data_IF_265296949450
#
_entry.id   IF_265296949450
#
_cell.length_a   1.000
_cell.length_b   1.000
_cell.length_c   1.000
_cell.angle_alpha   90.00
_cell.angle_beta   90.00
_cell.angle_gamma   90.00
#
_symmetry.space_group_name_H-M   'P 1'
#
loop_
_entity.id
_entity.type
_entity.pdbx_description
1 polymer ?
#
# COMPACT_ATOMS: atom_id res chain seq x y z
N UNK A 1 9.89 -10.61 -3.87
CA UNK A 1 10.00 -11.47 -2.80
C UNK A 1 11.20 -10.53 -2.09
N UNK A 2 11.30 -10.13 -1.28
CA UNK A 2 12.55 -9.32 -0.49
C UNK A 2 13.70 -10.41 -0.30
N UNK A 3 14.83 -10.51 -0.68
CA UNK A 3 15.47 -11.36 -0.34
C UNK A 3 16.85 -10.79 0.98
N UNK A 4 17.66 -9.62 0.38
CA UNK A 4 18.53 -8.82 1.43
C UNK A 4 17.91 -7.20 1.86
N UNK A 5 18.59 -7.20 2.80
CA UNK A 5 17.94 -5.21 2.94
C UNK A 5 18.79 -4.13 2.06
N UNK A 6 18.34 -3.66 1.27
CA UNK A 6 18.54 -2.70 0.51
C UNK A 6 19.09 -1.27 1.35
N UNK A 7 20.31 -0.91 1.15
CA UNK A 7 20.99 0.93 1.51
C UNK A 7 20.10 1.61 0.91
N UNK A 8 19.64 2.73 1.87
CA UNK A 8 18.74 3.92 1.63
C UNK A 8 19.78 4.86 0.59
N UNK A 9 21.09 4.52 0.67
CA UNK A 9 22.04 5.96 0.64
C UNK A 9 22.85 5.41 -0.87
N UNK A 10 22.23 4.72 -1.04
CA UNK A 10 23.09 3.91 -2.89
C UNK A 10 21.80 3.46 -4.11
N UNK A 11 21.86 3.65 -5.47
CA UNK A 11 20.45 3.38 -6.01
C UNK A 11 20.53 1.84 -6.21
N UNK A 12 19.39 1.07 -6.72
CA UNK A 12 18.92 -0.07 -6.97
C UNK A 12 19.16 -0.58 -8.58
N UNK A 13 19.54 -0.91 -8.91
CA UNK A 13 19.51 -1.67 -10.41
C UNK A 13 18.39 -2.12 -10.80
N UNK A 14 17.19 -1.93 -11.56
CA UNK A 14 16.37 -3.38 -11.90
C UNK A 14 16.38 -4.14 -13.20
N UNK A 15 16.56 -5.20 -13.55
CA UNK A 15 16.80 -6.09 -14.20
C UNK A 15 15.39 -6.16 -14.79
N UNK A 16 15.23 -6.06 -15.96
CA UNK A 16 13.79 -6.48 -16.15
C UNK A 16 14.21 -7.40 -17.65
N UNK A 17 13.54 -8.74 -17.31
CA UNK A 17 13.65 -9.81 -18.38
C UNK A 17 12.25 -10.35 -18.93
N UNK A 18 11.70 -10.20 -20.37
CA UNK A 18 10.35 -11.11 -21.23
C UNK A 18 10.54 -11.78 -20.91
N UNK A 19 9.06 -12.39 -20.07
CA UNK A 19 9.47 -14.04 -20.36
C UNK A 19 8.22 -14.56 -20.91
N UNK A 20 7.07 -13.31 -21.43
CA UNK A 20 5.89 -14.21 -22.56
C UNK A 20 5.56 -12.80 -22.66
N UNK A 21 4.94 -12.38 -23.76
CA UNK A 21 4.29 -11.25 -24.82
C UNK A 21 3.30 -12.17 -25.80
N UNK A 22 2.11 -12.35 -25.12
CA UNK A 22 0.83 -12.87 -25.23
C UNK A 22 -0.33 -11.68 -25.65
N UNK A 23 -1.30 -12.04 -26.35
CA UNK A 23 -1.85 -11.39 -27.10
C UNK A 23 -2.64 -10.66 -25.81
N UNK A 24 -2.78 -11.22 -25.19
CA UNK A 24 -3.51 -10.15 -23.77
C UNK A 24 -3.37 -10.19 -22.50
N UNK A 25 -1.89 -11.20 -22.36
CA UNK A 25 -0.86 -11.16 -21.48
C UNK A 25 0.48 -11.35 -21.61
N UNK A 26 0.97 -10.01 -21.04
CA UNK A 26 2.26 -9.69 -20.56
C UNK A 26 3.12 -10.11 -19.05
N UNK A 27 4.31 -10.92 -19.41
CA UNK A 27 5.01 -11.31 -17.90
C UNK A 27 6.24 -10.65 -18.38
N UNK A 28 6.72 -10.06 -16.96
CA UNK A 28 7.96 -9.86 -16.63
C UNK A 28 8.34 -10.17 -15.55
N UNK A 29 9.85 -10.86 -15.65
CA UNK A 29 10.79 -11.00 -14.06
C UNK A 29 11.55 -10.05 -13.64
N UNK A 30 11.53 -9.44 -12.37
CA UNK A 30 12.51 -8.28 -12.34
C UNK A 30 13.59 -8.90 -11.35
N UNK A 31 14.75 -8.53 -10.95
CA UNK A 31 15.32 -8.65 -10.83
C UNK A 31 15.98 -7.06 -9.75
N UNK A 32 15.96 -6.51 -8.82
CA UNK A 32 16.89 -5.47 -8.03
C UNK A 32 17.70 -5.94 -7.40
N UNK A 33 18.97 -4.93 -8.20
CA UNK A 33 20.16 -5.28 -7.82
C UNK A 33 21.00 -3.85 -7.02
N UNK A 34 21.36 -4.67 -5.95
CA UNK A 34 22.39 -3.66 -5.55
C UNK A 34 24.13 -3.86 -4.95
N UNK A 35 24.90 -3.13 -5.61
CA UNK A 35 26.29 -3.32 -5.37
C UNK A 35 26.59 -5.41 -5.77
N UNK A 36 26.14 -5.24 -7.04
CA UNK A 36 25.81 -6.45 -8.04
C UNK A 36 24.96 -7.78 -7.10
N UNK A 37 24.51 -7.39 -5.79
CA UNK A 37 23.94 -8.83 -4.89
C UNK A 37 22.00 -8.28 -5.42
N UNK A 38 21.44 -9.72 -5.42
CA UNK A 38 19.98 -9.23 -5.64
C UNK A 38 19.20 -9.12 -4.43
N UNK A 39 18.70 -7.82 -3.99
CA UNK A 39 18.08 -7.63 -3.30
C UNK A 39 16.21 -8.18 -3.02
N UNK A 40 16.36 -8.48 -4.19
CA UNK A 40 14.47 -8.34 -4.79
C UNK A 40 14.21 -8.28 -5.51
N UNK A 41 13.41 -9.94 -6.10
CA UNK A 41 12.94 -10.08 -7.06
C UNK A 41 11.36 -10.29 -7.08
N UNK A 42 10.70 -10.03 -8.42
CA UNK A 42 9.37 -10.40 -8.48
C UNK A 42 9.06 -10.62 -9.79
N UNK A 43 7.91 -11.49 -10.17
CA UNK A 43 7.11 -11.59 -10.87
C UNK A 43 6.18 -10.92 -11.14
N UNK A 44 5.73 -9.90 -12.59
CA UNK A 44 4.74 -8.65 -12.81
C UNK A 44 3.95 -9.85 -14.25
N UNK A 45 2.85 -9.41 -13.80
CA UNK A 45 1.81 -9.72 -15.06
C UNK A 45 1.17 -8.54 -15.34
N UNK A 46 0.99 -8.05 -16.68
CA UNK A 46 0.00 -7.13 -17.32
C UNK A 46 -1.03 -7.67 -18.12
N UNK A 47 -2.37 -7.37 -18.27
CA UNK A 47 -3.59 -7.93 -19.21
C UNK A 47 -4.02 -6.34 -19.57
N UNK A 48 -4.24 -7.07 -20.85
CA UNK A 48 -4.64 -5.84 -21.83
C UNK A 48 -6.05 -5.11 -21.72
N UNK A 49 -6.12 -5.26 -20.66
CA UNK A 49 -8.36 -5.06 -20.31
C UNK A 49 -7.90 -4.92 -18.54
N UNK A 50 -8.27 -3.79 -18.05
CA UNK A 50 -8.44 -3.61 -16.80
C UNK A 50 -10.15 -4.68 -16.23
N UNK A 51 -9.58 -5.30 -15.70
CA UNK A 51 -11.12 -5.93 -15.15
C UNK A 51 -11.22 -4.87 -13.90
N UNK A 52 -12.38 -4.76 -13.59
CA UNK A 52 -13.12 -4.12 -12.61
C UNK A 52 -13.40 -4.94 -11.58
N UNK A 53 -12.10 -5.07 -10.14
CA UNK A 53 -12.53 -5.69 -9.16
C UNK A 53 -12.74 -5.71 -7.85
N UNK A 54 -12.63 -4.19 -7.93
CA UNK A 54 -13.41 -3.41 -6.55
C UNK A 54 -14.78 -3.22 -6.43
N UNK A 55 -15.58 -3.30 -7.32
CA UNK A 55 -16.86 -2.99 -7.01
C UNK A 55 -17.61 -3.59 -6.25
N UNK A 56 -17.14 -4.43 -5.03
CA UNK A 56 -18.07 -5.40 -4.55
C UNK A 56 -17.56 -4.14 -3.01
N UNK A 57 -16.59 -4.31 -3.17
CA UNK A 57 -15.87 -2.92 -2.01
C UNK A 57 -16.54 -1.73 -2.34
N UNK A 58 -16.58 -0.96 -3.57
CA UNK A 58 -17.06 0.38 -3.78
C UNK A 58 -18.77 0.40 -3.32
N UNK A 59 -19.46 -0.74 -3.70
CA UNK A 59 -20.70 -0.41 -3.41
C UNK A 59 -21.06 -0.80 -1.88
N UNK A 60 -20.39 -1.50 -1.25
CA UNK A 60 -20.65 -1.63 0.66
C UNK A 60 -19.99 -0.56 0.61
N UNK A 61 -18.92 0.21 0.16
CA UNK A 61 -18.67 2.05 1.15
C UNK A 61 -20.04 2.59 0.51
N UNK A 62 -20.30 2.89 -0.44
CA UNK A 62 -21.36 3.63 -0.96
C UNK A 62 -22.65 3.19 -0.43
N UNK A 63 -23.15 1.55 0.55
CA UNK A 63 -23.87 1.61 1.35
C UNK A 63 -23.73 2.43 2.60
N UNK A 64 -22.78 2.79 3.08
CA UNK A 64 -22.41 3.50 4.36
C UNK A 64 -21.17 1.98 5.35
N UNK A 65 -20.85 1.72 4.55
CA UNK A 65 -19.77 0.38 5.14
C UNK A 65 -18.28 0.99 4.87
N UNK A 66 -17.59 0.99 6.18
CA UNK A 66 -16.24 1.75 6.22
C UNK A 66 -16.14 3.44 6.11
N UNK A 67 -17.02 3.60 6.84
CA UNK A 67 -17.05 5.36 7.24
C UNK A 67 -16.13 5.72 8.60
N UNK A 68 -15.24 6.89 8.10
CA UNK A 68 -14.91 7.49 8.98
C UNK A 68 -14.98 8.25 9.90
N UNK A 69 -14.42 7.95 11.15
CA UNK A 69 -15.15 8.84 12.09
C UNK A 69 -14.86 9.57 12.68
N UNK A 70 -15.18 11.42 11.98
CA UNK A 70 -14.73 12.37 11.68
C UNK A 70 -13.89 13.09 13.16
N UNK A 71 -14.37 12.44 14.52
CA UNK A 71 -13.40 13.55 15.80
C UNK A 71 -12.04 12.56 15.67
N UNK A 72 -12.40 11.35 15.64
CA UNK A 72 -11.23 10.27 15.16
C UNK A 72 -10.23 11.05 14.27
N UNK A 73 -10.39 11.08 13.03
CA UNK A 73 -9.31 12.21 11.74
C UNK A 73 -8.66 12.90 12.40
N UNK A 74 -9.43 13.84 13.22
CA UNK A 74 -8.56 14.81 13.52
C UNK A 74 -7.59 14.69 15.00
N UNK A 75 -7.73 13.91 15.32
CA UNK A 75 -7.73 12.90 16.30
C UNK A 75 -6.09 12.51 15.80
N UNK A 76 -5.62 11.89 14.68
CA UNK A 76 -4.71 10.93 13.78
C UNK A 76 -4.14 12.19 13.46
N UNK A 77 -4.36 13.43 13.01
CA UNK A 77 -4.22 14.38 11.88
C UNK A 77 -2.73 15.17 13.08
N UNK A 78 -3.65 15.05 14.40
CA UNK A 78 -2.64 15.82 15.55
C UNK A 78 -1.59 15.18 16.35
N UNK A 79 -1.85 14.22 16.15
CA UNK A 79 -1.18 12.41 16.25
C UNK A 79 0.00 12.28 15.43
N UNK A 80 0.34 12.67 14.22
CA UNK A 80 0.49 12.19 13.40
C UNK A 80 1.83 13.48 13.07
N UNK A 81 1.39 14.69 13.58
CA UNK A 81 1.73 16.04 13.46
C UNK A 81 3.18 15.93 14.59
N UNK A 82 2.58 15.61 15.83
CA UNK A 82 3.14 15.29 17.04
C UNK A 82 4.25 14.32 17.41
N UNK A 83 3.74 13.06 16.44
CA UNK A 83 5.21 12.02 16.67
C UNK A 83 5.99 12.31 15.40
N UNK A 84 6.07 12.52 14.26
CA UNK A 84 6.38 12.40 12.89
C UNK A 84 7.05 13.79 12.55
N UNK A 85 8.45 14.28 13.14
CA UNK A 85 8.94 15.92 12.33
C UNK A 85 9.27 14.91 10.59
N UNK A 86 8.37 14.63 10.04
CA UNK A 86 8.69 14.07 8.71
C UNK A 86 8.15 15.26 8.40
N UNK A 87 9.14 15.26 6.67
CA UNK A 87 8.49 15.81 5.63
C UNK A 87 6.76 15.09 5.28
N UNK A 88 6.63 15.87 4.61
CA UNK A 88 5.10 16.19 4.17
C UNK A 88 4.59 14.53 3.90
N UNK A 89 4.26 14.02 4.08
CA UNK A 89 3.47 12.67 4.03
C UNK A 89 3.15 12.31 2.82
N UNK A 90 3.51 11.08 1.89
CA UNK A 90 3.34 10.84 0.14
C UNK A 90 1.43 10.34 0.30
N UNK A 91 1.27 10.03 1.52
CA UNK A 91 -0.17 9.65 1.29
C UNK A 91 -0.70 9.84 3.11
N UNK A 92 -1.98 10.19 2.79
CA UNK A 92 -2.95 10.75 3.80
C UNK A 92 -3.67 8.94 4.09
N UNK A 93 -3.90 8.85 5.40
CA UNK A 93 -4.36 7.45 5.77
C UNK A 93 -5.58 7.46 6.44
N UNK A 94 -6.60 7.03 5.92
CA UNK A 94 -7.93 7.18 7.57
C UNK A 94 -8.83 5.86 7.57
N UNK A 95 -8.03 5.67 8.71
CA UNK A 95 -8.89 4.21 8.98
C UNK A 95 -10.18 4.11 9.75
N UNK A 96 -10.59 3.62 9.55
CA UNK A 96 -12.34 3.37 9.77
C UNK A 96 -12.67 3.46 11.35
N UNK A 97 -11.47 2.61 12.02
CA UNK A 97 -11.39 2.67 13.49
C UNK A 97 -9.59 3.27 14.03
N UNK A 98 -9.89 4.28 14.60
CA UNK A 98 -8.24 4.74 14.99
C UNK A 98 -7.70 3.78 15.53
N UNK A 99 -8.53 3.72 16.88
CA UNK A 99 -8.24 2.60 18.31
C UNK A 99 -7.40 1.46 17.93
N UNK A 100 -8.26 1.07 17.11
CA UNK A 100 -8.17 -0.44 16.25
C UNK A 100 -6.55 0.09 15.49
N UNK A 101 -6.77 0.99 15.12
CA UNK A 101 -5.81 1.42 13.43
C UNK A 101 -4.46 1.38 14.95
N UNK A 102 -4.27 2.42 15.72
CA UNK A 102 -3.24 2.32 16.39
C UNK A 102 -2.73 1.17 17.77
N UNK A 103 -3.27 0.36 17.41
CA UNK A 103 -3.58 -0.95 18.45
C UNK A 103 -3.81 -0.43 20.06
N UNK A 104 -4.84 0.29 20.49
CA UNK A 104 -5.07 1.05 21.81
C UNK A 104 -6.21 0.39 22.58
N UNK A 105 -7.08 -0.41 21.39
CA UNK A 105 -7.95 -1.44 21.23
C UNK A 105 -7.97 -2.72 20.76
N UNK A 106 -8.46 -3.92 21.48
CA UNK A 106 -8.03 -5.18 20.88
C UNK A 106 -9.58 -4.89 19.69
N UNK A 107 -9.35 -5.64 18.08
CA UNK A 107 -10.68 -5.81 17.14
C UNK A 107 -11.10 -6.77 17.76
N UNK A 108 -12.47 -6.99 17.65
CA UNK A 108 -13.59 -8.22 17.69
C UNK A 108 -12.85 -9.04 16.24
N UNK A 109 -12.90 -8.58 15.15
CA UNK A 109 -12.56 -9.19 13.46
C UNK A 109 -10.57 -8.56 13.62
N UNK A 110 -9.95 -9.38 14.50
CA UNK A 110 -8.28 -9.01 14.21
C UNK A 110 -7.52 -9.11 12.50
N UNK A 111 -8.20 -10.23 12.16
CA UNK A 111 -8.09 -10.24 10.97
C UNK A 111 -8.21 -9.42 9.48
N UNK A 112 -8.56 -7.91 10.06
CA UNK A 112 -9.56 -6.88 9.11
C UNK A 112 -8.95 -5.83 9.57
N UNK A 113 -9.34 -4.95 8.40
CA UNK A 113 -8.26 -3.74 8.88
C UNK A 113 -8.88 -2.78 7.84
N UNK A 114 -9.90 -1.85 7.53
CA UNK A 114 -10.52 -0.90 6.72
C UNK A 114 -9.61 0.38 6.78
N UNK A 115 -9.16 0.65 5.75
CA UNK A 115 -8.24 2.30 5.75
C UNK A 115 -8.44 2.79 4.18
N UNK A 116 -8.56 4.02 4.76
CA UNK A 116 -8.92 5.01 3.48
C UNK A 116 -7.70 5.49 2.91
N UNK A 117 -7.49 5.32 1.89
CA UNK A 117 -5.73 6.01 1.36
C UNK A 117 -5.88 7.00 0.37
N UNK A 118 -5.42 8.14 0.71
CA UNK A 118 -4.95 9.46 -0.95
C UNK A 118 -3.71 9.78 -0.96
N UNK A 119 -3.45 10.17 -1.90
CA UNK A 119 -2.45 10.82 -2.11
C UNK A 119 -2.31 12.52 -1.69
N UNK A 120 -1.46 12.38 -1.22
CA UNK A 120 -1.50 13.94 -0.36
C UNK A 120 -0.99 15.41 -1.52
N UNK A 121 -0.14 14.64 -2.61
CA UNK A 121 -0.12 15.55 -3.96
C UNK A 121 -0.78 15.18 -4.83
N UNK A 122 -1.41 15.88 -5.66
CA UNK A 122 -2.82 15.70 -6.66
C UNK A 122 -1.27 15.09 -7.50
N UNK A 123 -1.98 13.83 -8.40
CA UNK A 123 -1.28 13.16 -9.38
C UNK A 123 -1.86 13.66 -10.98
N UNK A 124 -0.39 13.38 -11.77
CA UNK A 124 -0.32 13.43 -12.97
C UNK A 124 -1.90 12.79 -13.20
N UNK A 125 -2.37 13.06 -14.29
CA UNK A 125 -3.28 12.53 -14.99
C UNK A 125 -2.87 11.00 -16.36
N UNK A 126 -1.98 10.47 -15.33
CA UNK A 126 -1.04 8.65 -16.07
C UNK A 126 -1.51 7.71 -15.29
N UNK A 127 -2.65 6.66 -15.92
CA UNK A 127 -2.58 5.52 -15.05
C UNK A 127 -1.45 4.43 -14.59
N UNK A 128 -0.30 4.52 -14.77
CA UNK A 128 0.94 3.83 -14.68
C UNK A 128 1.45 4.98 -13.35
N UNK A 129 1.22 6.27 -13.19
CA UNK A 129 1.72 6.45 -11.73
C UNK A 129 0.65 6.08 -10.86
N UNK A 130 -0.45 6.32 -10.97
CA UNK A 130 -1.40 5.96 -9.95
C UNK A 130 -1.81 4.55 -9.73
N UNK A 131 -1.16 3.23 -10.66
CA UNK A 131 -1.04 1.77 -10.35
C UNK A 131 0.44 1.96 -9.76
N UNK A 132 1.14 2.56 -9.80
CA UNK A 132 2.72 2.36 -9.23
C UNK A 132 2.50 2.89 -7.76
N UNK A 133 1.73 4.21 -7.53
CA UNK A 133 1.36 4.94 -6.24
C UNK A 133 0.24 3.53 -5.36
N UNK A 134 -0.19 3.27 -5.68
CA UNK A 134 -1.51 2.33 -5.47
C UNK A 134 -0.48 1.07 -4.98
N UNK A 135 0.49 0.52 -5.50
CA UNK A 135 1.46 -1.21 -5.40
C UNK A 135 2.08 -0.28 -4.39
N UNK A 136 2.66 1.13 -4.30
CA UNK A 136 3.79 1.22 -3.39
C UNK A 136 2.66 1.15 -1.72
N UNK A 137 1.81 1.61 -2.04
CA UNK A 137 1.02 1.88 -0.42
C UNK A 137 0.63 0.55 -0.07
N UNK A 138 0.76 -0.60 -0.76
CA UNK A 138 0.11 -2.10 -0.43
C UNK A 138 0.84 -2.53 0.85
N UNK A 139 2.17 -2.41 0.92
CA UNK A 139 2.80 -3.00 2.15
C UNK A 139 3.03 -2.30 3.44
N UNK A 140 2.39 -0.76 3.57
CA UNK A 140 2.14 0.09 4.20
C UNK A 140 1.14 -0.18 5.22
N UNK A 141 0.40 -0.83 4.74
CA UNK A 141 -0.59 -1.37 5.99
C UNK A 141 -0.78 -3.07 6.62
N UNK A 142 -0.20 -4.13 5.41
CA UNK A 142 -0.21 -5.19 5.60
C UNK A 142 0.09 -5.76 6.70
N UNK A 143 1.42 -5.70 6.86
CA UNK A 143 2.13 -5.97 8.39
C UNK A 143 1.19 -5.95 9.93
N UNK A 144 0.60 -4.53 9.48
CA UNK A 144 0.35 -4.49 10.69
C UNK A 144 -1.14 -5.15 11.13
N UNK A 145 -1.94 -5.42 10.10
CA UNK A 145 -3.19 -6.56 10.09
C UNK A 145 -2.18 -7.91 10.65
N UNK A 146 -1.81 -8.26 10.08
CA UNK A 146 -0.99 -9.90 10.42
C UNK A 146 -0.52 -9.43 12.26
N UNK A 147 -0.03 -8.03 12.78
CA UNK A 147 0.02 -7.96 14.05
C UNK A 147 -0.61 -7.88 14.93
N UNK A 148 -1.89 -7.65 14.81
CA UNK A 148 -3.10 -7.79 15.60
C UNK A 148 -3.56 -8.59 16.51
N UNK A 149 -3.65 -9.60 16.07
CA UNK A 149 -3.89 -11.14 16.00
C UNK A 149 -2.64 -11.69 17.10
N UNK A 150 -1.57 -10.77 17.59
CA UNK A 150 -0.42 -11.16 18.48
C UNK A 150 -0.19 -10.15 19.52
N UNK A 151 -0.88 -8.97 18.88
CA UNK A 151 -0.49 -7.88 20.04
C UNK A 151 -1.77 -8.26 21.86
N UNK A 152 -0.77 -8.67 22.78
CA UNK A 152 -1.78 -8.79 23.73
C UNK A 152 -1.89 -7.74 24.78
#
# INVERSE_FOLDING_TARGET
>A
MFILAAGISKPIDYFVKTLRDGRSFCTRWVEAKQRGHIVFTCQISFHSWLRDGAEQLLEQAAQGHYQINPVREERLRQRIKDKFKVGAPLFEMRPTDLEEFLALKMSPEPNKSFVWVKSVPKLREDDRIHRMMALYNTDSTLTRVALKSHLT
#
